data_IF_502049941276
#
_entry.id   IF_502049941276
#
_cell.length_a   1.000
_cell.length_b   1.000
_cell.length_c   1.000
_cell.angle_alpha   90.00
_cell.angle_beta   90.00
_cell.angle_gamma   90.00
#
_symmetry.space_group_name_H-M   'P 1'
#
loop_
_entity.id
_entity.type
_entity.pdbx_description
1 polymer ?
#
# COMPACT_ATOMS: atom_id res chain seq x y z
N UNK A 1 -26.66 5.22 -25.28
CA UNK A 1 -26.35 5.83 -23.96
C UNK A 1 -26.12 4.65 -22.95
N UNK A 2 -25.07 4.60 -22.43
CA UNK A 2 -24.97 3.48 -21.55
C UNK A 2 -23.33 3.39 -20.43
N UNK A 3 -23.15 4.99 -20.51
CA UNK A 3 -21.58 4.87 -19.71
C UNK A 3 -21.44 5.09 -18.36
N UNK A 4 -22.80 5.55 -17.49
CA UNK A 4 -22.63 6.19 -16.60
C UNK A 4 -22.68 4.44 -15.61
N UNK A 5 -23.23 3.51 -15.69
CA UNK A 5 -23.16 2.33 -14.79
C UNK A 5 -21.88 1.68 -14.68
N UNK A 6 -21.08 1.60 -16.14
CA UNK A 6 -19.62 1.00 -15.83
C UNK A 6 -18.68 1.99 -14.63
N UNK A 7 -18.99 3.26 -14.49
CA UNK A 7 -18.21 4.34 -13.69
C UNK A 7 -18.39 3.39 -12.31
N UNK A 8 -19.54 3.83 -11.81
CA UNK A 8 -20.04 3.13 -10.23
C UNK A 8 -19.25 1.78 -9.99
N UNK A 9 -19.72 0.63 -10.84
CA UNK A 9 -18.72 -0.35 -10.49
C UNK A 9 -17.26 -0.48 -10.53
N UNK A 10 -16.99 0.37 -11.31
CA UNK A 10 -15.17 0.70 -11.22
C UNK A 10 -14.80 1.16 -10.04
N UNK A 11 -15.25 1.95 -9.47
CA UNK A 11 -15.46 3.13 -8.21
C UNK A 11 -15.68 2.00 -6.93
N UNK A 12 -16.43 1.05 -6.81
CA UNK A 12 -16.11 0.13 -5.60
C UNK A 12 -15.06 -0.63 -5.92
N UNK A 13 -14.80 -1.17 -7.15
CA UNK A 13 -13.50 -2.09 -7.31
C UNK A 13 -12.38 -1.62 -6.75
N UNK A 14 -12.47 -0.66 -6.92
CA UNK A 14 -11.17 0.47 -6.64
C UNK A 14 -10.79 0.77 -5.16
N UNK A 15 -11.74 0.91 -4.13
CA UNK A 15 -11.59 1.51 -3.64
C UNK A 15 -12.00 -0.10 -2.32
N UNK A 16 -12.39 -1.23 -2.82
CA UNK A 16 -12.45 -2.30 -2.49
C UNK A 16 -10.67 -3.21 -2.08
N UNK A 17 -10.08 -2.73 -3.54
CA UNK A 17 -8.76 -3.16 -3.86
C UNK A 17 -7.66 -1.84 -2.51
N UNK A 18 -7.90 -1.16 -2.50
CA UNK A 18 -7.54 -0.27 -1.33
C UNK A 18 -7.48 -1.08 -0.14
N UNK A 19 -8.64 -0.88 0.35
CA UNK A 19 -8.95 -1.38 1.61
C UNK A 19 -8.11 -2.95 1.91
N UNK A 20 -8.07 -3.73 0.44
CA UNK A 20 -7.21 -4.85 0.94
C UNK A 20 -5.90 -4.81 1.11
N UNK A 21 -5.52 -3.78 0.19
CA UNK A 21 -4.20 -3.34 0.55
C UNK A 21 -3.86 -2.54 1.62
N UNK A 22 -4.43 -2.33 2.32
CA UNK A 22 -4.61 -2.01 3.79
C UNK A 22 -4.27 -2.67 4.93
N UNK A 23 -5.21 -3.94 4.15
CA UNK A 23 -5.14 -4.78 5.43
C UNK A 23 -4.39 -5.82 5.22
N UNK A 24 -3.58 -6.03 4.54
CA UNK A 24 -2.67 -6.79 3.73
C UNK A 24 -1.21 -6.43 4.93
N UNK A 25 -0.82 -4.85 4.17
CA UNK A 25 -0.04 -3.70 5.13
C UNK A 25 0.04 -4.05 6.76
N UNK A 26 -1.32 -3.95 7.30
CA UNK A 26 -1.70 -3.79 8.78
C UNK A 26 -1.32 -5.32 9.28
N UNK A 27 -1.35 -6.31 8.46
CA UNK A 27 -1.46 -7.80 8.55
C UNK A 27 0.86 -7.93 8.92
N UNK A 28 0.74 -7.68 7.41
CA UNK A 28 2.33 -7.36 7.55
C UNK A 28 3.29 -6.77 9.20
N UNK A 29 2.47 -5.92 9.33
CA UNK A 29 3.22 -5.37 10.24
C UNK A 29 2.86 -6.01 11.38
N UNK A 30 1.70 -6.43 12.12
CA UNK A 30 1.52 -7.44 13.01
C UNK A 30 2.73 -8.99 13.13
N UNK A 31 2.57 -9.20 11.66
CA UNK A 31 3.64 -10.01 11.68
C UNK A 31 4.61 -10.39 12.68
N UNK A 32 5.14 -8.83 11.69
CA UNK A 32 6.96 -8.44 12.19
C UNK A 32 6.96 -8.25 13.49
N UNK A 33 6.10 -7.50 14.37
CA UNK A 33 6.07 -7.78 15.26
C UNK A 33 5.86 -8.91 16.25
N UNK A 34 5.40 -9.99 16.04
CA UNK A 34 4.66 -10.91 16.31
C UNK A 34 6.19 -12.11 15.82
N UNK A 35 6.95 -11.96 14.94
CA UNK A 35 8.33 -12.53 14.82
C UNK A 35 9.37 -12.21 15.52
N UNK A 36 9.38 -10.38 15.91
CA UNK A 36 10.42 -9.82 16.60
C UNK A 36 10.30 -10.42 17.89
N UNK A 37 8.97 -10.69 18.81
CA UNK A 37 8.91 -10.36 20.35
C UNK A 37 9.01 -12.24 20.47
N UNK A 38 8.70 -13.27 19.69
CA UNK A 38 8.64 -14.80 19.34
C UNK A 38 10.53 -14.65 19.35
N UNK A 39 11.15 -14.40 18.51
CA UNK A 39 12.27 -14.45 18.42
C UNK A 39 13.09 -13.79 19.24
N UNK A 40 12.89 -12.96 20.60
CA UNK A 40 13.63 -12.49 21.46
C UNK A 40 13.19 -13.73 23.12
N UNK A 41 12.05 -13.86 23.15
CA UNK A 41 11.38 -14.90 24.29
C UNK A 41 12.26 -15.98 24.09
N UNK A 42 12.71 -16.20 22.56
CA UNK A 42 13.00 -18.08 22.50
C UNK A 42 14.79 -18.13 21.96
N UNK A 43 15.03 -16.96 22.18
CA UNK A 43 16.69 -16.58 22.23
C UNK A 43 17.13 -16.79 20.21
N UNK A 44 16.28 -16.40 18.83
CA UNK A 44 16.23 -17.63 18.40
C UNK A 44 17.82 -16.30 17.45
N UNK A 45 18.72 -17.28 17.49
CA UNK A 45 20.12 -16.49 16.79
C UNK A 45 19.97 -17.29 15.21
N UNK A 46 19.99 -16.45 14.52
CA UNK A 46 19.80 -16.81 12.53
C UNK A 46 21.26 -16.80 12.26
N UNK A 47 22.34 -18.36 11.55
CA UNK A 47 23.22 -17.62 10.97
C UNK A 47 22.70 -16.93 9.64
N UNK A 48 23.87 -16.08 9.72
CA UNK A 48 23.35 -15.50 8.36
C UNK A 48 25.27 -15.18 7.68
N UNK A 49 26.06 -15.82 7.38
CA UNK A 49 27.01 -16.26 6.26
C UNK A 49 28.00 -16.36 7.09
N UNK A 50 28.32 -16.03 8.16
CA UNK A 50 29.19 -16.23 9.10
C UNK A 50 28.89 -15.83 10.15
N UNK A 51 27.99 -14.71 10.61
CA UNK A 51 27.42 -14.22 12.11
C UNK A 51 25.97 -14.71 12.46
N UNK A 52 25.53 -14.93 13.79
CA UNK A 52 24.22 -14.75 14.42
C UNK A 52 23.72 -13.82 14.74
N UNK A 53 22.46 -13.14 13.82
CA UNK A 53 22.33 -12.13 13.98
C UNK A 53 20.61 -13.08 14.43
N UNK A 54 20.28 -11.89 15.46
CA UNK A 54 19.04 -12.00 16.37
C UNK A 54 18.06 -11.80 15.53
N UNK A 55 17.01 -12.45 15.76
CA UNK A 55 15.56 -12.77 14.86
C UNK A 55 14.83 -11.49 14.87
N UNK A 56 15.02 -10.62 15.92
CA UNK A 56 14.76 -9.41 16.32
C UNK A 56 14.68 -8.51 15.32
N UNK A 57 16.03 -8.74 14.58
CA UNK A 57 16.73 -7.66 13.66
C UNK A 57 15.58 -8.08 12.09
N UNK A 58 15.18 -9.09 11.88
CA UNK A 58 14.64 -9.54 10.60
C UNK A 58 12.99 -9.10 10.77
N UNK A 59 12.07 -9.51 12.37
CA UNK A 59 11.41 -8.92 12.65
C UNK A 59 11.10 -7.45 12.45
N UNK A 60 12.28 -6.71 12.56
CA UNK A 60 11.43 -5.36 12.51
C UNK A 60 11.77 -5.17 11.29
N UNK A 61 12.88 -5.34 10.47
CA UNK A 61 12.71 -5.23 8.44
C UNK A 61 11.52 -5.19 8.39
N UNK A 62 10.81 -6.28 8.79
CA UNK A 62 9.28 -6.81 8.41
C UNK A 62 8.11 -5.70 8.84
N UNK A 63 8.64 -5.24 10.22
CA UNK A 63 7.97 -4.35 10.38
C UNK A 63 8.16 -3.13 9.56
N UNK A 64 8.96 -2.44 9.20
CA UNK A 64 9.43 -1.56 9.10
C UNK A 64 8.76 -1.50 7.43
N UNK A 65 9.19 -2.86 6.65
CA UNK A 65 8.04 -2.77 5.53
C UNK A 65 6.75 -2.62 5.64
N UNK A 66 6.18 -3.32 6.78
CA UNK A 66 4.85 -2.92 6.82
C UNK A 66 4.54 -1.61 6.77
N UNK A 67 5.09 -0.83 7.79
CA UNK A 67 4.78 0.65 8.33
C UNK A 67 4.68 1.11 6.94
N UNK A 68 5.68 1.03 5.94
CA UNK A 68 6.38 1.67 4.55
C UNK A 68 5.04 1.50 3.80
N UNK A 69 4.89 0.31 3.85
CA UNK A 69 3.46 -0.19 2.54
C UNK A 69 1.98 0.49 3.19
N UNK A 70 2.12 0.80 4.33
CA UNK A 70 1.19 1.66 5.26
C UNK A 70 0.90 2.74 4.51
N UNK A 71 2.21 3.72 4.97
CA UNK A 71 2.18 4.98 4.70
C UNK A 71 1.66 5.45 2.83
N UNK A 72 2.61 4.07 1.75
CA UNK A 72 2.58 4.28 0.84
C UNK A 72 1.04 4.16 0.45
N UNK A 73 0.14 3.10 0.70
CA UNK A 73 -1.49 2.71 0.70
C UNK A 73 -2.01 4.28 1.01
N UNK A 74 -2.01 5.04 2.13
CA UNK A 74 -2.39 5.88 2.85
C UNK A 74 -2.15 7.17 1.94
N UNK A 75 -1.02 7.00 1.14
CA UNK A 75 -0.70 8.50 0.35
C UNK A 75 -1.47 8.18 -1.29
N UNK A 76 -1.63 6.84 -1.34
CA UNK A 76 -2.30 6.66 -2.60
C UNK A 76 -3.85 7.05 -2.84
N UNK A 77 -4.29 6.59 -1.36
CA UNK A 77 -5.99 6.86 -1.22
C UNK A 77 -5.67 8.20 -0.90
N UNK A 78 -5.06 9.24 -0.40
CA UNK A 78 -4.99 10.37 -0.54
C UNK A 78 -5.34 10.86 -2.18
N UNK A 79 -4.68 10.62 -2.68
CA UNK A 79 -4.05 11.10 -4.37
C UNK A 79 -5.72 10.13 -5.13
N UNK A 80 -6.06 9.39 -4.73
CA UNK A 80 -7.31 8.44 -5.50
C UNK A 80 -8.22 9.13 -4.93
N UNK A 81 -8.58 10.32 -4.15
CA UNK A 81 -9.62 10.86 -3.55
C UNK A 81 -9.61 12.64 -3.97
N UNK A 82 -8.53 12.81 -4.12
CA UNK A 82 -8.12 14.44 -5.05
C UNK A 82 -8.29 14.01 -6.33
N UNK A 83 -8.27 12.95 -7.05
CA UNK A 83 -8.46 12.67 -8.71
C UNK A 83 -9.40 12.02 -8.54
N UNK A 84 -10.68 12.35 -8.27
CA UNK A 84 -12.31 12.76 -8.65
C UNK A 84 -11.88 13.92 -9.21
N UNK A 85 -11.38 15.29 -9.37
CA UNK A 85 -11.25 15.97 -10.03
C UNK A 85 -11.42 15.60 -11.41
N UNK A 86 -12.55 15.07 -12.38
CA UNK A 86 -11.92 14.75 -13.58
C UNK A 86 -11.28 14.87 -14.41
N UNK A 87 -10.12 14.10 -15.33
CA UNK A 87 -8.95 15.32 -15.94
C UNK A 87 -10.07 15.15 -17.08
N UNK A 88 -10.55 17.01 -17.31
CA UNK A 88 -11.33 16.72 -18.40
C UNK A 88 -10.53 17.34 -19.79
N UNK A 89 -10.68 16.06 -20.99
CA UNK A 89 -9.92 16.38 -21.90
C UNK A 89 -10.48 17.44 -22.55
N UNK A 90 -11.74 18.45 -22.27
CA UNK A 90 -11.98 19.56 -22.38
C UNK A 90 -10.90 20.72 -22.43
N UNK A 91 -10.05 20.49 -21.39
CA UNK A 91 -8.92 21.60 -21.50
C UNK A 91 -7.67 21.30 -22.46
N UNK A 92 -7.55 20.42 -22.90
CA UNK A 92 -6.76 19.54 -23.74
C UNK A 92 -7.31 20.32 -25.29
N UNK A 93 -8.88 20.24 -25.76
CA UNK A 93 -8.87 20.31 -26.59
C UNK A 93 -9.11 22.01 -27.45
N UNK A 94 -9.04 23.01 -26.22
CA UNK A 94 -9.31 24.16 -26.87
C UNK A 94 -7.92 24.90 -27.43
N UNK A 95 -7.04 24.37 -27.77
CA UNK A 95 -5.62 24.91 -28.62
C UNK A 95 -5.54 24.46 -29.59
N UNK A 96 -6.66 23.80 -30.37
CA UNK A 96 -6.25 22.86 -31.71
C UNK A 96 -6.66 23.58 -32.83
N UNK A 97 -7.41 24.88 -32.46
CA UNK A 97 -7.71 25.93 -33.75
C UNK A 97 -7.68 27.07 -33.53
N UNK A 98 -6.31 27.27 -33.19
CA UNK A 98 -6.12 28.84 -33.79
C UNK A 98 -4.23 28.72 -34.36
N UNK A 99 -4.60 28.48 -35.78
CA UNK A 99 -3.81 29.27 -37.04
C UNK A 99 -3.87 28.56 -38.47
#
# INVERSE_FOLDING_TARGET
>A
MNKKSNVSFMDKHKNLFIKVLYAIAVLIMFLGLFFSFYSIINHIAIPILSTSVHGMVLGLLVFYLGLRNYLSVSKLQKKLSLNTSKFLWQNFRKNIKEK
#
